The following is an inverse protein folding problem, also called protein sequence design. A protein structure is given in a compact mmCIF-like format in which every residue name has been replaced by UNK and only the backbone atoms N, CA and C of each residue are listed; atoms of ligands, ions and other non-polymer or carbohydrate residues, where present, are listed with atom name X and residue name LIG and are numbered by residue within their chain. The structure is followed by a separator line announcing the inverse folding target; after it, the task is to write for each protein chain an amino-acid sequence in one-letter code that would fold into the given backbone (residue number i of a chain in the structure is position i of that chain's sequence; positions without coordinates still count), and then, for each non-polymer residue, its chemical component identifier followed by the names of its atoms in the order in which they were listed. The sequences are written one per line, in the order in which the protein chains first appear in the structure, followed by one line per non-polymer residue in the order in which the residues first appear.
data_IF_645084012489
#
_entry.id   IF_645084012489
#
_cell.length_a   1.000
_cell.length_b   1.000
_cell.length_c   1.000
_cell.angle_alpha   90.00
_cell.angle_beta   90.00
_cell.angle_gamma   90.00
#
_symmetry.space_group_name_H-M   'P 1'
#
loop_
_entity.id
_entity.type
_entity.pdbx_description
1 polymer ?
#
# COMPACT_ATOMS: atom_id res chain seq x y z
N UNK A 1 16.83 -12.41 -3.69
CA UNK A 1 17.73 -11.28 -2.57
C UNK A 1 16.85 -11.20 -1.02
N UNK A 2 17.98 -11.62 -0.23
CA UNK A 2 18.17 -12.43 1.05
C UNK A 2 16.77 -11.16 1.66
N UNK A 3 15.75 -11.97 2.20
CA UNK A 3 14.61 -12.30 3.06
C UNK A 3 15.66 -11.85 4.44
N UNK A 4 16.02 -10.55 4.82
CA UNK A 4 16.18 -10.50 6.13
C UNK A 4 15.29 -10.01 6.99
N UNK A 5 15.09 -10.43 8.00
CA UNK A 5 13.68 -10.42 9.00
C UNK A 5 13.22 -9.16 9.32
N UNK A 6 12.53 -7.94 8.41
CA UNK A 6 12.00 -7.31 8.87
C UNK A 6 11.88 -6.65 10.15
N UNK A 7 12.53 -6.08 11.12
CA UNK A 7 12.21 -5.25 12.01
C UNK A 7 11.42 -4.05 12.21
N UNK A 8 10.62 -4.13 12.61
CA UNK A 8 9.51 -3.23 12.62
C UNK A 8 9.65 -2.57 14.20
N UNK A 9 10.00 -1.17 14.47
CA UNK A 9 9.82 -0.48 15.87
C UNK A 9 8.50 0.25 15.91
N UNK A 10 7.07 -0.19 16.87
CA UNK A 10 6.16 0.81 16.90
C UNK A 10 5.59 1.29 17.48
N UNK A 11 5.62 2.28 18.30
CA UNK A 11 5.28 3.72 19.30
C UNK A 11 3.49 3.73 18.94
N UNK A 12 2.60 3.81 19.87
CA UNK A 12 1.61 4.21 19.89
C UNK A 12 1.19 5.48 20.79
N UNK A 13 0.87 6.33 21.10
CA UNK A 13 0.81 7.65 21.49
C UNK A 13 -1.05 8.16 21.57
N UNK A 14 -1.43 8.07 23.04
CA UNK A 14 -2.12 8.97 22.45
C UNK A 14 -2.48 10.26 23.17
N UNK A 15 -3.17 10.67 22.47
CA UNK A 15 -3.35 12.44 22.47
C UNK A 15 -4.18 12.59 24.11
N UNK A 16 -3.53 13.37 25.00
CA UNK A 16 -4.56 13.34 26.54
C UNK A 16 -5.81 14.23 26.66
N UNK A 17 -6.03 15.50 25.13
CA UNK A 17 -6.75 16.27 25.40
C UNK A 17 -7.93 15.95 23.72
N UNK A 18 -7.22 14.93 23.28
CA UNK A 18 -8.22 14.48 22.49
C UNK A 18 -8.47 13.05 22.32
N UNK A 19 -8.87 12.23 23.08
CA UNK A 19 -9.23 11.13 23.80
C UNK A 19 -9.37 10.08 22.46
N UNK A 20 -10.11 10.25 21.23
CA UNK A 20 -10.20 9.42 20.28
C UNK A 20 -9.03 9.57 18.71
N UNK A 21 -7.84 10.13 19.39
CA UNK A 21 -7.18 10.52 18.03
C UNK A 21 -5.69 9.81 18.66
N UNK A 22 -5.10 8.83 17.80
CA UNK A 22 -4.22 7.62 17.96
C UNK A 22 -3.09 8.58 17.32
N UNK A 23 -2.05 8.80 17.55
CA UNK A 23 -0.60 8.59 16.80
C UNK A 23 0.77 7.52 16.69
N UNK A 24 0.15 6.63 15.46
CA UNK A 24 1.16 5.26 15.38
C UNK A 24 2.24 6.23 14.70
N UNK A 25 3.29 5.98 15.28
CA UNK A 25 5.08 6.07 14.92
C UNK A 25 5.32 5.02 14.30
N UNK A 26 5.92 4.56 12.88
CA UNK A 26 6.60 2.97 12.98
C UNK A 26 8.38 3.17 12.31
N UNK A 27 8.68 2.57 13.07
CA UNK A 27 10.25 2.73 12.21
C UNK A 27 10.83 1.31 12.02
N UNK A 28 11.22 1.41 10.37
CA UNK A 28 11.23 0.32 9.84
C UNK A 28 13.29 0.52 9.97
N UNK A 29 13.56 0.11 10.87
CA UNK A 29 15.35 -0.52 11.41
C UNK A 29 15.97 -0.44 10.52
N UNK A 30 15.68 -1.66 9.37
CA UNK A 30 16.95 -2.10 8.45
C UNK A 30 16.90 -1.12 7.48
N UNK A 31 15.54 -0.70 7.15
CA UNK A 31 15.50 0.34 6.34
C UNK A 31 15.63 2.11 6.58
N UNK A 32 16.06 2.40 8.22
CA UNK A 32 16.29 3.46 8.43
C UNK A 32 14.53 4.73 8.13
N UNK A 33 13.54 4.03 7.45
CA UNK A 33 12.11 4.60 7.31
C UNK A 33 11.43 4.85 8.46
N UNK A 34 10.86 5.74 8.68
CA UNK A 34 9.92 6.51 9.56
C UNK A 34 8.59 6.87 9.03
N UNK A 35 7.35 6.13 9.39
CA UNK A 35 5.62 6.42 9.24
C UNK A 35 5.26 6.87 10.46
N UNK A 36 4.16 8.38 10.30
CA UNK A 36 3.41 9.15 11.08
C UNK A 36 2.45 8.70 10.52
N UNK A 37 1.28 8.13 11.26
CA UNK A 37 0.02 8.25 10.95
C UNK A 37 -1.15 8.42 11.85
N UNK A 38 -1.74 9.16 12.41
CA UNK A 38 -3.09 9.34 12.67
C UNK A 38 -4.45 9.23 12.47
N UNK A 39 -4.68 8.41 13.53
CA UNK A 39 -5.56 7.55 13.21
C UNK A 39 -7.07 7.50 14.40
N UNK A 40 -8.10 7.26 14.36
CA UNK A 40 -9.06 6.99 15.46
C UNK A 40 -8.59 5.83 16.46
N UNK A 41 -8.73 5.87 17.69
CA UNK A 41 -7.85 5.10 18.67
C UNK A 41 -8.41 3.66 18.76
N UNK A 42 -9.85 3.65 18.55
CA UNK A 42 -10.43 2.48 18.68
C UNK A 42 -10.30 1.47 17.12
N UNK A 43 -9.46 2.27 16.00
CA UNK A 43 -9.02 1.58 15.10
C UNK A 43 -7.86 1.35 14.81
N UNK A 44 -6.68 1.26 16.17
CA UNK A 44 -5.41 0.87 16.36
C UNK A 44 -5.40 -0.64 16.01
N UNK A 45 -5.73 -1.06 16.58
CA UNK A 45 -5.25 -2.61 16.77
C UNK A 45 -5.74 -3.53 15.34
N UNK A 46 -7.00 -2.82 14.64
CA UNK A 46 -7.24 -3.07 13.02
C UNK A 46 -5.88 -2.81 12.21
N UNK A 47 -5.63 -1.44 12.43
CA UNK A 47 -4.54 -0.93 11.91
C UNK A 47 -3.50 -1.91 12.13
N UNK A 48 -2.68 -2.55 13.02
CA UNK A 48 -1.56 -3.38 13.96
C UNK A 48 -1.56 -4.46 13.14
N UNK A 49 -2.76 -5.14 13.14
CA UNK A 49 -3.32 -6.09 12.61
C UNK A 49 -3.13 -6.89 11.01
N UNK A 50 -3.59 -5.69 10.56
CA UNK A 50 -3.50 -5.57 9.22
C UNK A 50 -1.78 -5.15 9.00
N UNK A 51 -1.31 -4.54 9.56
CA UNK A 51 0.22 -3.96 9.06
C UNK A 51 1.17 -5.61 9.13
N UNK A 52 0.60 -6.36 10.36
CA UNK A 52 1.50 -7.89 10.79
C UNK A 52 1.23 -8.39 9.86
N UNK A 53 0.26 -8.46 8.86
CA UNK A 53 -0.38 -9.42 7.44
C UNK A 53 0.75 -9.68 6.60
N UNK A 54 1.08 -10.84 6.89
CA UNK A 54 2.51 -11.37 6.06
C UNK A 54 1.37 -11.31 4.46
N UNK A 55 1.09 -11.07 3.42
CA UNK A 55 0.27 -11.47 2.23
C UNK A 55 -0.67 -10.49 2.46
N UNK A 56 -0.04 -9.37 2.43
CA UNK A 56 -1.20 -7.88 1.86
C UNK A 56 -1.23 -8.12 0.52
N UNK A 57 -0.08 -8.27 -0.32
CA UNK A 57 0.05 -7.90 -2.01
C UNK A 57 -0.24 -8.83 -2.90
N UNK A 58 -1.08 -8.73 -3.57
CA UNK A 58 -1.19 -9.83 -4.40
C UNK A 58 -0.67 -9.43 -5.99
N UNK A 59 0.10 -10.25 -6.19
CA UNK A 59 0.43 -10.07 -7.76
C UNK A 59 -0.27 -10.37 -8.36
N UNK A 60 -0.66 -9.37 -10.04
CA UNK A 60 -1.13 -9.60 -10.98
C UNK A 60 -0.54 -9.12 -12.14
N UNK A 61 -0.97 -9.70 -12.83
CA UNK A 61 -0.71 -9.70 -14.76
C UNK A 61 -1.44 -8.73 -15.53
N UNK A 62 -1.30 -7.97 -15.79
CA UNK A 62 -2.09 -6.72 -16.66
C UNK A 62 -1.63 -7.24 -18.21
N UNK A 63 -2.77 -7.51 -18.66
CA UNK A 63 -3.15 -8.29 -20.14
C UNK A 63 -3.21 -7.07 -20.81
N UNK A 64 -4.08 -6.51 -20.52
CA UNK A 64 -4.42 -5.23 -21.36
C UNK A 64 -4.20 -3.89 -21.00
N UNK A 65 -4.04 -2.52 -21.84
CA UNK A 65 -3.91 -1.24 -21.98
C UNK A 65 -4.49 -0.59 -22.37
N UNK A 66 -5.36 0.62 -22.53
CA UNK A 66 -6.50 1.02 -23.42
C UNK A 66 -6.34 2.54 -22.69
N UNK A 67 -5.71 3.41 -22.88
CA UNK A 67 -5.08 5.04 -21.78
C UNK A 67 -5.27 4.06 -20.69
N UNK A 68 -6.14 4.62 -20.38
CA UNK A 68 -5.84 4.65 -18.09
C UNK A 68 -6.89 3.25 -17.95
N UNK A 69 -7.55 2.74 -18.81
CA UNK A 69 -7.93 1.43 -18.75
C UNK A 69 -7.35 0.58 -18.46
N UNK A 70 -7.18 -0.78 -17.87
CA UNK A 70 -6.17 -2.17 -17.78
C UNK A 70 -7.42 -2.91 -17.54
N UNK A 71 -6.96 -4.30 -18.13
CA UNK A 71 -7.25 -5.17 -18.02
C UNK A 71 -6.64 -6.57 -17.78
N UNK A 72 -6.99 -7.04 -16.32
CA UNK A 72 -6.18 -7.95 -15.26
C UNK A 72 -6.15 -9.83 -15.56
N UNK A 73 -5.34 -10.21 -15.65
CA UNK A 73 -5.65 -12.33 -15.23
C UNK A 73 -6.66 -12.19 -14.34
N UNK A 74 -6.90 -11.74 -12.88
CA UNK A 74 -7.74 -12.00 -11.91
C UNK A 74 -8.55 -10.94 -11.53
N UNK A 75 -9.63 -11.37 -10.61
CA UNK A 75 -10.60 -10.35 -10.14
C UNK A 75 -9.84 -9.74 -8.90
N UNK A 76 -10.28 -7.95 -8.97
CA UNK A 76 -9.59 -7.71 -7.70
C UNK A 76 -11.24 -6.64 -7.66
N UNK A 77 -11.60 -6.34 -6.33
CA UNK A 77 -12.73 -5.41 -6.31
C UNK A 77 -12.34 -4.16 -5.05
N UNK A 78 -12.43 -2.85 -5.05
CA UNK A 78 -11.48 -1.81 -4.55
C UNK A 78 -10.55 -0.99 -4.97
N UNK A 79 -10.29 -0.14 -4.13
CA UNK A 79 -9.48 0.74 -4.50
C UNK A 79 -7.61 0.45 -4.09
N UNK A 80 -6.71 1.11 -4.96
CA UNK A 80 -5.13 0.80 -3.86
C UNK A 80 -4.25 1.13 -4.82
N UNK A 81 -3.20 0.35 -4.87
CA UNK A 81 -1.53 1.00 -5.64
C UNK A 81 -1.70 -0.51 -6.38
N UNK A 82 -0.89 -0.11 -7.58
CA UNK A 82 -0.43 -0.77 -7.94
C UNK A 82 1.12 -1.04 -7.87
N UNK A 83 1.70 -1.58 -7.06
CA UNK A 83 3.61 -1.43 -7.12
C UNK A 83 4.37 -1.92 -8.12
N UNK A 84 5.03 -1.50 -8.64
CA UNK A 84 6.08 -2.43 -9.79
C UNK A 84 7.65 -1.99 -9.07
N UNK A 85 7.90 -3.20 -8.50
CA UNK A 85 9.38 -3.40 -7.83
C UNK A 85 10.50 -2.79 -8.20
N UNK A 86 10.56 -2.85 -9.71
CA UNK A 86 11.83 -3.07 -10.61
C UNK A 86 11.84 -1.53 -10.83
N UNK A 87 11.16 -0.21 -10.92
CA UNK A 87 10.99 1.25 -10.68
C UNK A 87 10.70 1.53 -9.12
N UNK A 88 10.40 0.88 -8.20
CA UNK A 88 9.70 1.37 -6.87
C UNK A 88 8.92 2.29 -7.13
N UNK A 89 7.76 2.26 -7.87
CA UNK A 89 7.09 2.91 -8.50
C UNK A 89 5.33 2.70 -7.76
N UNK A 90 4.65 3.23 -7.50
CA UNK A 90 2.82 3.00 -7.07
C UNK A 90 2.32 3.77 -7.96
N UNK A 91 1.50 3.39 -8.49
CA UNK A 91 0.25 4.07 -9.61
C UNK A 91 -0.85 3.58 -8.66
N UNK A 92 -1.77 4.46 -8.42
CA UNK A 92 -3.16 4.71 -7.78
C UNK A 92 -3.87 3.75 -8.81
N UNK A 93 -5.05 2.79 -8.22
CA UNK A 93 -5.61 1.84 -9.55
C UNK A 93 -7.08 1.81 -8.39
N UNK A 94 -7.99 1.63 -9.45
CA UNK A 94 -9.55 1.11 -8.91
C UNK A 94 -9.73 -0.15 -10.09
N UNK A 95 -10.02 -1.48 -8.70
CA UNK A 95 -10.54 -2.60 -9.71
C UNK A 95 -12.36 -2.60 -9.90
N UNK A 96 -12.92 -3.20 -10.72
CA UNK A 96 -14.07 -3.72 -10.84
C UNK A 96 -13.98 -5.04 -11.65
N UNK A 97 -13.84 -6.25 -10.85
CA UNK A 97 -13.61 -7.50 -11.63
C UNK A 97 -12.47 -7.74 -12.16
N UNK A 98 -12.21 -7.76 -13.37
CA UNK A 98 -10.63 -8.12 -14.29
C UNK A 98 -10.98 -6.61 -14.75
N UNK A 99 -11.50 -5.79 -14.44
CA UNK A 99 -11.44 -4.27 -15.24
C UNK A 99 -10.80 -3.58 -14.64
N UNK A 100 -9.94 -2.68 -14.56
CA UNK A 100 -9.21 -1.65 -13.37
C UNK A 100 -8.97 0.15 -14.33
N UNK A 101 -8.77 1.24 -13.45
CA UNK A 101 -8.84 2.48 -13.99
C UNK A 101 -7.54 2.77 -13.01
N UNK A 102 -6.41 2.68 -13.95
CA UNK A 102 -4.91 3.48 -13.23
C UNK A 102 -4.49 5.40 -13.59
N UNK A 103 -3.96 5.36 -12.53
CA UNK A 103 -3.82 6.99 -12.51
C UNK A 103 -2.87 7.09 -13.23
N UNK A 104 -1.80 6.53 -14.28
CA UNK A 104 -1.35 6.72 -15.93
C UNK A 104 -1.53 5.71 -16.27
N UNK A 105 -1.48 6.06 -17.54
CA UNK A 105 -1.56 5.04 -19.05
C UNK A 105 -0.26 4.67 -19.18
N UNK A 106 0.56 4.88 -18.80
CA UNK A 106 1.95 4.49 -19.23
C UNK A 106 2.60 4.22 -17.97
N UNK A 107 2.26 2.15 -17.75
CA UNK A 107 3.02 1.65 -16.78
C UNK A 107 4.14 1.21 -16.93
N UNK A 108 4.96 1.17 -15.87
CA UNK A 108 6.28 0.53 -16.04
C UNK A 108 6.67 -1.12 -16.21
N UNK A 109 5.48 -2.12 -16.16
CA UNK A 109 5.64 -3.15 -16.72
C UNK A 109 4.36 -4.24 -16.62
N UNK A 110 3.90 -5.30 -17.28
CA UNK A 110 3.07 -5.92 -17.13
C UNK A 110 2.54 -6.70 -16.15
N UNK A 111 3.04 -6.70 -14.81
CA UNK A 111 3.59 -7.18 -13.77
C UNK A 111 3.48 -5.82 -12.83
N UNK A 112 2.89 -6.12 -11.64
CA UNK A 112 2.52 -5.37 -10.23
C UNK A 112 2.17 -6.01 -9.20
N UNK A 113 2.35 -5.72 -8.25
CA UNK A 113 1.58 -5.97 -6.75
C UNK A 113 0.53 -4.78 -6.19
N UNK A 114 -0.88 -5.32 -6.51
CA UNK A 114 -1.91 -5.04 -5.92
C UNK A 114 -1.61 -4.61 -4.35
N UNK A 115 -1.86 -3.57 -4.02
CA UNK A 115 -1.53 -2.89 -2.33
C UNK A 115 -2.88 -2.60 -2.09
N UNK A 116 -4.17 -2.98 -1.52
CA UNK A 116 -5.49 -2.02 -1.06
C UNK A 116 -4.92 -1.10 -0.66
N UNK A 117 -5.83 0.42 -0.63
CA UNK A 117 -5.41 1.56 0.21
C UNK A 117 -6.24 1.54 2.00
N UNK A 118 -6.94 0.20 2.35
CA UNK A 118 -7.20 -0.21 3.39
C UNK A 118 -6.12 -0.23 4.43
N UNK A 119 -4.89 -0.76 3.64
CA UNK A 119 -3.87 -1.57 4.23
C UNK A 119 -2.57 -0.53 4.70
N UNK A 120 -1.82 -0.42 5.69
CA UNK A 120 -0.60 0.40 6.01
C UNK A 120 0.48 -0.14 5.14
N UNK A 121 0.88 0.90 4.54
CA UNK A 121 2.37 1.16 3.15
C UNK A 121 3.22 0.87 3.72
N UNK A 122 3.71 0.84 4.99
CA UNK A 122 5.19 0.45 5.39
C UNK A 122 6.27 -0.11 4.26
N UNK A 123 5.75 -0.98 3.26
CA UNK A 123 6.64 -2.01 2.25
C UNK A 123 6.92 -0.51 1.13
N UNK A 124 6.46 0.40 1.25
CA UNK A 124 6.53 1.08 0.04
C UNK A 124 6.54 2.91 0.24
N UNK A 125 7.38 2.90 1.94
CA UNK A 125 7.18 4.24 2.08
C UNK A 125 8.39 5.14 1.24
N UNK A 126 9.46 4.40 0.19
CA UNK A 126 10.54 4.91 -0.40
C UNK A 126 9.81 5.07 -1.95
N UNK A 127 8.64 4.64 -2.16
CA UNK A 127 8.57 4.24 -3.51
C UNK A 127 7.61 5.68 -4.19
N UNK A 128 8.14 5.85 -5.50
CA UNK A 128 7.85 7.19 -6.03
C UNK A 128 6.10 6.57 -5.97
N UNK A 129 5.39 7.66 -6.03
CA UNK A 129 3.95 7.75 -6.00
C UNK A 129 2.92 8.81 -7.46
N UNK A 130 1.76 7.90 -8.59
CA UNK A 130 1.15 8.38 -9.17
C UNK A 130 0.11 8.09 -8.58
N UNK A 131 -0.67 9.22 -8.20
CA UNK A 131 -1.84 8.86 -8.45
C UNK A 131 -3.30 9.66 -8.72
N UNK A 132 -4.61 10.05 -8.42
CA UNK A 132 -5.48 10.08 -9.08
C UNK A 132 -5.38 11.81 -8.84
N UNK A 133 -4.82 12.69 -8.07
CA UNK A 133 -4.82 13.98 -7.40
C UNK A 133 -3.67 14.70 -7.47
#
# INVERSE_FOLDING_TARGET
MNSGSRQLNIKIYRNKYRRNKCIIIIKDIVNKNLSIKKIPCDKVDIYIKKLLKRNISKKIKINDIEGVYIKINEKLFGTGWLFFPRRNLLIGAAFYGKKGIVASPRLPGRTAYFIPLDIPIISVLNADIIDFY
#
